data_IF_759322623410
#
_entry.id   IF_759322623410
#
_cell.length_a   1.000
_cell.length_b   1.000
_cell.length_c   1.000
_cell.angle_alpha   90.00
_cell.angle_beta   90.00
_cell.angle_gamma   90.00
#
_symmetry.space_group_name_H-M   'P 1'
#
loop_
_entity.id
_entity.type
_entity.pdbx_description
1 polymer ?
#
# COMPACT_ATOMS: atom_id res chain seq x y z
N UNK A 1 -20.15 -3.20 -14.45
CA UNK A 1 -19.87 -3.77 -12.91
C UNK A 1 -20.70 -4.71 -11.90
N UNK A 2 -20.96 -5.81 -11.91
CA UNK A 2 -21.99 -6.69 -11.40
C UNK A 2 -21.94 -7.18 -9.94
N UNK A 3 -23.56 -6.67 -9.25
CA UNK A 3 -23.71 -6.20 -8.06
C UNK A 3 -24.29 -7.64 -7.56
N UNK A 4 -24.29 -8.66 -8.28
CA UNK A 4 -25.10 -9.87 -7.44
C UNK A 4 -24.25 -9.97 -6.36
N UNK A 5 -24.97 -10.85 -5.09
CA UNK A 5 -24.28 -11.08 -4.12
C UNK A 5 -22.96 -12.29 -4.07
N UNK A 6 -22.64 -12.61 -5.12
CA UNK A 6 -21.55 -13.36 -4.92
C UNK A 6 -20.67 -12.70 -5.76
N UNK A 7 -20.91 -11.75 -6.30
CA UNK A 7 -19.54 -10.89 -6.68
C UNK A 7 -19.17 -10.06 -5.63
N UNK A 8 -20.47 -9.66 -5.02
CA UNK A 8 -19.85 -8.68 -3.48
C UNK A 8 -19.19 -9.80 -2.38
N UNK A 9 -19.57 -10.74 -2.20
CA UNK A 9 -19.31 -11.53 -2.17
C UNK A 9 -17.73 -12.00 -2.31
N UNK A 10 -17.23 -12.29 -3.16
CA UNK A 10 -16.17 -12.79 -3.74
C UNK A 10 -15.13 -11.18 -3.32
N UNK A 11 -15.34 -10.43 -3.66
CA UNK A 11 -14.69 -9.06 -2.91
C UNK A 11 -14.38 -8.52 -1.53
N UNK A 12 -15.61 -8.99 -0.83
CA UNK A 12 -15.10 -9.28 0.53
C UNK A 12 -14.20 -10.35 0.88
N UNK A 13 -14.19 -10.94 0.36
CA UNK A 13 -13.37 -12.34 0.34
C UNK A 13 -12.48 -11.98 0.25
N UNK A 14 -11.44 -11.51 -0.67
CA UNK A 14 -10.83 -10.70 -1.67
C UNK A 14 -9.83 -10.43 -0.79
N UNK A 15 -10.78 -9.10 -0.56
CA UNK A 15 -10.16 -7.75 0.26
C UNK A 15 -9.63 -8.48 1.44
N UNK A 16 -10.32 -9.35 2.30
CA UNK A 16 -10.25 -9.91 3.98
C UNK A 16 -9.04 -10.93 3.78
N UNK A 17 -8.78 -11.48 2.81
CA UNK A 17 -7.46 -12.79 2.41
C UNK A 17 -6.26 -11.95 2.37
N UNK A 18 -6.19 -10.61 1.38
CA UNK A 18 -4.98 -9.67 1.68
C UNK A 18 -4.68 -9.08 2.61
N UNK A 19 -5.87 -8.98 3.23
CA UNK A 19 -4.90 -8.36 4.92
C UNK A 19 -4.14 -9.00 5.43
N UNK A 20 -5.48 -10.43 5.50
CA UNK A 20 -4.31 -10.99 6.78
C UNK A 20 -3.23 -11.77 6.00
N UNK A 21 -3.02 -12.27 4.76
CA UNK A 21 -2.14 -12.76 4.32
C UNK A 21 -0.79 -11.72 4.39
N UNK A 22 -1.30 -10.22 3.81
CA UNK A 22 -0.40 -9.24 4.52
C UNK A 22 0.45 -9.48 5.91
N UNK A 23 -0.83 -9.53 6.71
CA UNK A 23 -0.55 -9.22 8.41
C UNK A 23 0.46 -10.44 8.59
N UNK A 24 0.04 -11.44 8.14
CA UNK A 24 0.99 -13.02 8.33
C UNK A 24 2.64 -12.97 7.53
N UNK A 25 2.50 -12.43 6.69
CA UNK A 25 4.14 -12.03 5.95
C UNK A 25 4.68 -11.16 6.73
N UNK A 26 4.44 -9.88 7.31
CA UNK A 26 5.10 -9.17 7.76
C UNK A 26 5.28 -9.42 9.27
N UNK A 27 4.62 -10.17 10.04
CA UNK A 27 4.84 -11.34 11.70
C UNK A 27 6.43 -11.96 11.47
N UNK A 28 6.28 -12.61 9.86
CA UNK A 28 6.74 -14.03 10.05
C UNK A 28 8.39 -13.17 9.64
N UNK A 29 8.47 -12.55 8.54
CA UNK A 29 9.10 -11.39 8.28
C UNK A 29 10.26 -11.12 9.54
N UNK A 30 9.47 -10.12 10.42
CA UNK A 30 9.51 -9.79 11.63
C UNK A 30 10.09 -10.99 12.84
N UNK A 31 9.69 -11.87 12.69
CA UNK A 31 10.09 -13.42 13.61
C UNK A 31 11.59 -13.54 12.81
N UNK A 32 11.67 -13.49 12.00
CA UNK A 32 12.79 -14.34 11.43
C UNK A 32 14.30 -13.20 11.55
N UNK A 33 13.69 -11.95 11.12
CA UNK A 33 14.86 -10.80 11.12
C UNK A 33 15.11 -9.77 12.21
N UNK A 34 14.47 -9.81 13.23
CA UNK A 34 14.22 -8.77 14.37
C UNK A 34 13.03 -9.34 15.48
N UNK A 35 12.79 -10.22 16.10
CA UNK A 35 11.55 -10.89 16.74
C UNK A 35 11.49 -9.75 17.73
N UNK A 36 12.55 -9.17 18.14
CA UNK A 36 11.95 -8.14 19.31
C UNK A 36 10.96 -7.10 18.84
N UNK A 37 10.69 -6.75 17.84
CA UNK A 37 10.05 -5.54 16.64
C UNK A 37 9.13 -5.91 15.78
N UNK A 38 8.16 -7.28 16.44
CA UNK A 38 6.85 -7.06 16.60
C UNK A 38 5.42 -6.26 17.44
N UNK A 39 5.65 -5.02 17.06
CA UNK A 39 4.64 -4.34 17.64
C UNK A 39 3.16 -4.08 16.86
N UNK A 40 2.31 -3.60 17.69
CA UNK A 40 0.96 -3.47 16.90
C UNK A 40 1.38 -2.68 15.61
N UNK A 41 2.14 -1.35 15.89
CA UNK A 41 2.10 -0.35 14.45
C UNK A 41 2.88 -1.53 13.34
N UNK A 42 3.36 -2.22 13.74
CA UNK A 42 3.89 -3.29 12.50
C UNK A 42 2.96 -4.00 12.03
N UNK A 43 1.88 -4.95 12.48
CA UNK A 43 1.17 -5.65 12.63
C UNK A 43 0.22 -4.89 11.58
N UNK A 44 -0.57 -3.74 12.25
CA UNK A 44 -1.85 -2.65 11.74
C UNK A 44 -1.14 -2.60 10.37
N UNK A 45 0.18 -1.95 10.02
CA UNK A 45 0.76 -1.37 8.58
C UNK A 45 0.42 -2.65 8.08
N UNK A 46 1.22 -3.46 8.02
CA UNK A 46 0.74 -5.26 7.58
C UNK A 46 -0.46 -5.53 7.13
N UNK A 47 -1.52 -5.42 7.93
CA UNK A 47 -2.54 -5.28 7.05
C UNK A 47 -3.14 -4.44 6.10
N UNK A 48 -3.05 -3.02 6.68
CA UNK A 48 -3.38 -1.57 5.76
C UNK A 48 -2.73 -1.93 4.26
N UNK A 49 -0.94 -2.13 4.48
CA UNK A 49 -0.49 -3.15 3.12
C UNK A 49 -1.39 -4.12 2.42
N UNK A 50 -1.79 -4.70 2.78
CA UNK A 50 -2.48 -6.02 1.91
C UNK A 50 -3.82 -5.41 1.56
N UNK A 51 -4.60 -4.63 2.82
CA UNK A 51 -5.71 -3.77 1.91
C UNK A 51 -5.68 -3.16 0.86
N UNK A 52 -4.61 -2.11 1.00
CA UNK A 52 -4.12 -1.11 -0.31
C UNK A 52 -3.61 -1.80 -0.96
N UNK A 53 -3.06 -2.82 -1.11
CA UNK A 53 -2.68 -3.55 -2.43
C UNK A 53 -3.66 -4.52 -2.89
N UNK A 54 -4.43 -5.03 -2.43
CA UNK A 54 -5.65 -5.31 -3.33
C UNK A 54 -6.81 -4.70 -3.95
N UNK A 55 -6.84 -3.09 -3.34
CA UNK A 55 -7.71 -1.94 -3.94
C UNK A 55 -8.29 -2.33 -5.36
N UNK A 56 -7.06 -2.27 -5.97
CA UNK A 56 -7.54 -1.98 -7.57
C UNK A 56 -7.67 -3.45 -8.29
N UNK A 57 -7.93 -4.36 -7.76
CA UNK A 57 -8.25 -5.51 -8.34
C UNK A 57 -9.29 -6.30 -7.44
N UNK A 58 -9.81 -6.03 -6.34
CA UNK A 58 -10.70 -6.63 -5.89
C UNK A 58 -11.59 -7.48 -6.33
N UNK A 59 -11.96 -6.82 -6.70
CA UNK A 59 -13.11 -7.80 -8.24
C UNK A 59 -12.92 -8.25 -9.42
N UNK A 60 -11.43 -8.21 -10.14
CA UNK A 60 -11.21 -8.43 -10.88
C UNK A 60 -10.01 -9.53 -10.65
N UNK A 61 -9.72 -10.22 -9.77
CA UNK A 61 -9.24 -11.58 -9.23
C UNK A 61 -9.88 -12.34 -8.31
N UNK A 62 -8.96 -13.83 -8.75
CA UNK A 62 -9.49 -15.26 -7.85
C UNK A 62 -8.78 -14.82 -6.07
N UNK A 63 -9.76 -15.63 -5.60
CA UNK A 63 -8.49 -15.79 -3.95
C UNK A 63 -7.61 -15.96 -3.97
N UNK A 64 -6.45 -17.10 -4.75
CA UNK A 64 -5.31 -17.27 -4.90
C UNK A 64 -4.20 -15.82 -4.42
N UNK A 65 -4.89 -15.60 -6.28
CA UNK A 65 -4.16 -14.34 -6.55
C UNK A 65 -4.27 -13.63 -5.35
N UNK A 66 -5.57 -13.08 -4.44
CA UNK A 66 -5.80 -12.07 -4.19
C UNK A 66 -4.78 -12.80 -2.33
N UNK A 67 -4.20 -13.56 -1.83
CA UNK A 67 -3.32 -13.78 -1.11
C UNK A 67 -1.78 -13.65 -1.30
N UNK A 68 -1.45 -14.13 -3.16
CA UNK A 68 -0.04 -13.27 -2.95
C UNK A 68 -0.34 -12.19 -3.11
N UNK A 69 -0.88 -11.23 -3.47
CA UNK A 69 -0.79 -9.90 -3.97
C UNK A 69 -0.64 -9.35 -2.80
N UNK A 70 -1.81 -9.69 -1.22
CA UNK A 70 -1.01 -9.81 0.10
C UNK A 70 -0.27 -9.77 0.44
N UNK A 71 0.69 -10.96 0.71
CA UNK A 71 1.66 -11.09 0.53
C UNK A 71 3.02 -10.30 0.69
N UNK A 72 2.90 -10.20 -0.85
CA UNK A 72 3.95 -9.26 -1.39
C UNK A 72 3.91 -7.49 -0.52
N UNK A 73 2.41 -7.26 -0.63
CA UNK A 73 2.21 -6.14 -0.24
C UNK A 73 2.45 -5.93 1.46
N UNK A 74 2.69 -7.09 1.98
CA UNK A 74 3.65 -7.33 3.29
C UNK A 74 4.92 -7.87 3.44
N UNK A 75 5.37 -7.44 2.25
CA UNK A 75 7.16 -7.63 2.26
C UNK A 75 7.28 -6.22 1.64
N UNK A 76 6.91 -5.57 0.89
CA UNK A 76 6.91 -4.34 0.75
C UNK A 76 6.81 -3.21 1.97
N UNK A 77 5.29 -3.55 2.19
CA UNK A 77 5.41 -2.37 3.46
C UNK A 77 6.03 -2.14 4.60
N UNK A 78 6.81 -3.54 5.10
CA UNK A 78 7.51 -3.64 5.94
C UNK A 78 9.30 -3.08 5.37
N UNK A 79 9.52 -3.71 4.30
CA UNK A 79 10.84 -2.98 3.37
C UNK A 79 10.85 -1.46 3.84
N UNK A 80 9.61 -0.83 3.03
CA UNK A 80 9.56 0.33 3.13
C UNK A 80 9.24 1.04 4.49
N UNK A 81 8.66 0.57 5.72
CA UNK A 81 9.39 1.37 6.56
C UNK A 81 10.82 1.07 7.28
N UNK A 82 11.24 -0.26 6.84
CA UNK A 82 12.55 -0.14 7.52
C UNK A 82 13.51 0.96 6.51
N UNK A 83 13.48 0.89 5.26
CA UNK A 83 13.59 2.07 4.28
C UNK A 83 14.20 3.64 4.84
N UNK A 84 12.72 3.84 5.11
CA UNK A 84 12.58 5.55 5.74
C UNK A 84 12.56 5.49 6.99
N UNK A 85 12.79 4.57 7.94
CA UNK A 85 13.95 4.26 8.97
C UNK A 85 15.55 4.67 8.82
N UNK A 86 16.15 4.14 8.00
CA UNK A 86 17.59 4.09 7.47
C UNK A 86 17.61 5.29 6.77
N UNK A 87 16.91 6.09 6.48
CA UNK A 87 16.93 7.60 5.81
C UNK A 87 16.55 8.36 6.90
N UNK A 88 16.23 8.07 8.01
CA UNK A 88 15.85 9.29 9.25
C UNK A 88 14.58 9.86 8.37
N UNK A 89 13.48 9.45 7.98
CA UNK A 89 12.72 9.89 7.45
C UNK A 89 11.58 9.30 8.13
N UNK A 90 10.75 10.28 8.78
CA UNK A 90 9.81 10.31 9.95
C UNK A 90 8.89 10.30 9.11
N UNK A 91 7.95 8.92 8.92
CA UNK A 91 6.54 9.04 8.88
C UNK A 91 5.73 8.48 10.40
N UNK A 92 5.17 9.18 10.78
CA UNK A 92 4.64 8.82 12.12
C UNK A 92 3.48 7.76 12.10
N UNK A 93 2.95 7.59 10.84
CA UNK A 93 2.17 6.40 10.70
C UNK A 93 2.47 5.16 10.04
N UNK A 94 3.39 5.82 8.92
CA UNK A 94 3.80 4.63 7.66
C UNK A 94 2.88 4.71 6.21
N UNK A 95 2.43 6.28 6.70
CA UNK A 95 1.52 6.20 5.19
C UNK A 95 2.08 6.12 3.99
N UNK A 96 3.60 6.32 3.63
CA UNK A 96 3.86 6.58 2.78
C UNK A 96 4.37 5.00 2.42
N UNK A 97 4.81 3.99 2.73
CA UNK A 97 5.14 2.17 2.84
C UNK A 97 3.65 2.01 2.61
N UNK A 98 2.00 2.51 3.11
CA UNK A 98 1.05 1.60 3.10
C UNK A 98 0.24 2.16 1.86
N UNK A 99 0.32 3.22 1.93
CA UNK A 99 -0.37 4.14 0.60
C UNK A 99 0.64 4.36 -0.78
N UNK A 100 1.76 4.95 -0.89
CA UNK A 100 2.24 4.86 -1.89
C UNK A 100 2.82 3.48 -2.38
N UNK A 101 3.62 2.94 -1.30
CA UNK A 101 4.64 1.43 -2.13
C UNK A 101 3.31 0.66 -2.06
N UNK A 102 2.52 0.17 -1.41
CA UNK A 102 1.40 -0.69 -1.81
C UNK A 102 0.36 -0.25 -2.83
N UNK A 103 0.35 0.44 -2.71
CA UNK A 103 -0.75 1.57 -4.20
C UNK A 103 -0.17 1.16 -5.40
N UNK A 104 1.17 1.48 -5.66
CA UNK A 104 2.33 1.41 -6.94
C UNK A 104 1.57 -0.19 -7.10
N UNK A 105 2.48 -1.22 -6.48
CA UNK A 105 2.22 -2.80 -5.84
C UNK A 105 0.87 -2.70 -6.96
N UNK A 106 -0.43 -2.26 -5.68
CA UNK A 106 -1.57 -2.98 -6.22
C UNK A 106 -1.85 -2.49 -7.74
N UNK A 107 -1.42 -1.48 -8.01
CA UNK A 107 -2.04 -0.98 -9.55
C UNK A 107 -1.24 -1.83 -10.67
N UNK A 108 0.06 -2.16 -10.50
CA UNK A 108 0.73 -3.27 -11.10
C UNK A 108 0.29 -4.73 -10.95
N UNK A 109 -0.03 -5.31 -9.52
CA UNK A 109 -0.30 -6.50 -9.24
C UNK A 109 -1.86 -6.56 -9.99
N UNK A 110 -2.61 -5.37 -10.30
CA UNK A 110 -3.67 -5.44 -11.57
C UNK A 110 -3.16 -5.51 -12.59
N UNK A 111 -2.30 -5.23 -13.00
CA UNK A 111 -2.04 -5.71 -14.72
C UNK A 111 -1.51 -6.63 -14.69
N UNK A 112 -0.85 -7.69 -13.53
CA UNK A 112 -0.47 -9.65 -13.75
C UNK A 112 -1.96 -10.31 -13.54
N UNK A 113 -2.61 -10.15 -12.70
CA UNK A 113 -3.41 -10.79 -11.78
C UNK A 113 -4.87 -10.82 -12.09
N UNK A 114 -5.56 -9.54 -12.76
CA UNK A 114 -6.48 -9.53 -13.50
C UNK A 114 -6.92 -10.12 -14.60
N UNK A 115 -8.43 -10.27 -14.34
CA UNK A 115 -8.89 -11.27 -15.77
C UNK A 115 -10.08 -10.27 -16.27
N UNK A 116 -9.13 -9.94 -17.23
CA UNK A 116 -10.61 -9.53 -18.62
C UNK A 116 -9.89 -8.75 -19.38
N UNK A 117 -10.31 -8.60 -20.76
CA UNK A 117 -9.16 -8.19 -22.14
C UNK A 117 -9.12 -6.65 -22.03
N UNK A 118 -9.93 -6.11 -21.14
CA UNK A 118 -9.84 -4.13 -20.52
C UNK A 118 -8.72 -4.22 -20.20
N UNK A 119 -7.58 -5.30 -19.55
CA UNK A 119 -6.85 -4.72 -18.17
C UNK A 119 -5.60 -4.75 -18.86
N UNK A 120 -4.85 -3.75 -19.59
CA UNK A 120 -3.67 -3.30 -19.75
C UNK A 120 -2.38 -3.02 -18.88
N UNK A 121 -1.66 -4.21 -18.66
CA UNK A 121 -0.45 -3.79 -17.97
C UNK A 121 0.90 -2.62 -18.44
N UNK A 122 0.39 -2.22 -19.20
CA UNK A 122 1.09 -0.45 -19.60
C UNK A 122 0.49 0.41 -19.56
N UNK A 123 -0.94 0.42 -19.47
CA UNK A 123 -1.71 1.80 -18.54
C UNK A 123 -1.77 1.19 -16.80
N UNK A 124 -1.56 0.34 -16.78
CA UNK A 124 -1.15 0.34 -15.19
C UNK A 124 0.29 0.70 -14.63
N UNK A 125 1.14 0.27 -15.53
CA UNK A 125 2.59 0.86 -15.24
C UNK A 125 2.02 2.09 -14.87
N UNK A 126 1.84 2.79 -16.26
CA UNK A 126 2.01 4.41 -16.39
C UNK A 126 1.06 4.72 -15.14
N UNK A 127 -0.08 4.26 -14.45
CA UNK A 127 -1.31 5.29 -13.71
C UNK A 127 -0.42 4.94 -12.27
N UNK A 128 0.43 3.76 -12.04
CA UNK A 128 1.01 3.61 -10.94
C UNK A 128 2.12 4.56 -10.21
N UNK A 129 3.27 4.86 -11.79
CA UNK A 129 4.07 5.84 -11.13
C UNK A 129 3.32 7.70 -11.30
N UNK A 130 2.47 7.53 -12.62
CA UNK A 130 2.54 8.84 -12.82
C UNK A 130 1.29 9.41 -11.74
N UNK A 131 0.38 8.89 -10.86
CA UNK A 131 -0.51 9.51 -10.26
C UNK A 131 0.52 9.88 -9.01
N UNK A 132 1.13 9.14 -8.12
CA UNK A 132 2.18 9.62 -6.99
C UNK A 132 3.10 10.51 -7.37
N UNK A 133 3.62 10.38 -8.77
CA UNK A 133 4.99 11.65 -8.81
C UNK A 133 3.58 12.52 -9.08
N UNK A 134 2.79 12.97 -9.66
CA UNK A 134 1.57 14.38 -9.42
C UNK A 134 1.40 14.44 -8.64
N UNK A 135 0.72 13.79 -7.73
CA UNK A 135 0.57 14.28 -5.84
C UNK A 135 1.50 14.69 -5.41
N UNK A 136 2.80 14.25 -5.22
CA UNK A 136 4.21 14.61 -4.85
C UNK A 136 4.59 16.12 -5.31
N UNK A 137 4.87 15.83 -6.46
CA UNK A 137 4.95 17.39 -6.93
C UNK A 137 3.84 18.77 -6.55
N UNK A 138 2.09 18.23 -6.54
CA UNK A 138 1.27 19.58 -6.52
C UNK A 138 1.26 19.54 -5.01
N UNK A 139 1.80 18.95 -4.03
CA UNK A 139 1.19 18.49 -2.48
C UNK A 139 2.43 19.26 -1.74
N UNK A 140 4.11 19.39 -2.54
CA UNK A 140 5.19 19.75 -2.59
C UNK A 140 4.85 21.33 -3.38
N UNK A 141 4.58 21.58 -3.90
CA UNK A 141 4.42 22.89 -4.28
C UNK A 141 3.64 23.17 -2.89
N UNK A 142 2.10 22.81 -3.15
CA UNK A 142 1.39 23.37 -1.95
C UNK A 142 1.98 23.83 -1.16
N UNK A 143 2.58 22.86 0.29
CA UNK A 143 3.20 22.99 1.30
C UNK A 143 4.41 23.98 1.30
N UNK A 144 5.41 23.73 -0.10
CA UNK A 144 5.85 25.33 0.19
C UNK A 144 6.00 26.55 -0.07
N UNK A 145 4.52 26.82 -0.81
CA UNK A 145 4.03 27.78 -0.93
C UNK A 145 2.89 28.70 0.39
N UNK A 146 2.71 27.67 1.23
CA UNK A 146 2.00 28.04 2.61
C UNK A 146 3.15 27.95 3.50
N UNK A 147 4.42 27.37 3.36
CA UNK A 147 5.27 27.49 4.42
C UNK A 147 6.20 28.55 4.25
N UNK A 148 6.10 29.33 3.37
CA UNK A 148 6.79 30.56 2.26
C UNK A 148 5.75 32.15 3.33
N UNK A 149 4.34 31.63 3.15
CA UNK A 149 3.56 32.47 3.33
C UNK A 149 3.20 32.51 4.86
N UNK A 150 3.23 31.58 5.72
CA UNK A 150 2.51 31.33 6.84
C UNK A 150 3.47 30.70 7.77
N UNK A 151 4.23 30.23 7.40
CA UNK A 151 5.10 29.36 7.84
C UNK A 151 5.00 27.91 8.96
N UNK A 152 4.29 27.39 8.29
CA UNK A 152 3.61 26.01 8.88
C UNK A 152 4.41 25.24 9.91
N UNK A 153 5.25 24.87 10.15
CA UNK A 153 6.90 23.99 10.57
C UNK A 153 6.29 25.17 11.58
N UNK A 154 6.25 24.27 13.24
CA UNK A 154 6.87 24.80 14.03
C UNK A 154 8.15 24.78 14.06
N UNK A 155 8.82 25.58 14.99
CA UNK A 155 10.20 25.59 15.21
C UNK A 155 10.80 24.92 16.60
N UNK A 156 11.69 24.16 16.10
CA UNK A 156 12.44 23.38 17.28
C UNK A 156 12.68 23.30 18.46
N UNK A 157 12.36 24.52 18.78
CA UNK A 157 12.44 24.89 20.27
C UNK A 157 10.96 25.26 21.17
N UNK A 158 10.09 24.78 20.82
CA UNK A 158 8.27 24.41 21.20
C UNK A 158 8.15 23.10 20.97
#
# INVERSE_FOLDING_TARGET
>A
MDFSPDSVGKIVLNTSLAGCASALAVIAWRWIKKPRKVDLSTILNGILGGLVGITASSDVVEPLESLFIGIVSGVIVILGVDLLSHNKMDDAVGAIPVHCFCGIWGGLATGFFAQGEKIHLGKQLLGSFLIPFWSFIVVLLVLKGLDYRFGIRVSPEK
#
